data_IF_549212946928
#
_entry.id   IF_549212946928
#
_cell.length_a   1.000
_cell.length_b   1.000
_cell.length_c   1.000
_cell.angle_alpha   90.00
_cell.angle_beta   90.00
_cell.angle_gamma   90.00
#
_symmetry.space_group_name_H-M   'P 1'
#
loop_
_entity.id
_entity.type
_entity.pdbx_description
1 polymer ?
#
# COMPACT_ATOMS: atom_id res chain seq x y z
N UNK A 1 11.16 20.38 -31.63
CA UNK A 1 12.14 19.43 -30.44
C UNK A 1 11.90 17.92 -30.89
N UNK A 2 13.28 18.05 -30.88
CA UNK A 2 13.41 15.85 -31.56
C UNK A 2 13.55 15.46 -30.45
N UNK A 3 12.79 14.58 -30.57
CA UNK A 3 13.10 13.10 -30.01
C UNK A 3 13.91 12.12 -30.23
N UNK A 4 14.74 12.23 -29.30
CA UNK A 4 15.63 11.39 -28.95
C UNK A 4 15.74 10.46 -28.24
N UNK A 5 16.21 9.12 -28.85
CA UNK A 5 16.35 7.89 -27.78
C UNK A 5 17.50 7.73 -27.28
N UNK A 6 18.37 7.71 -26.26
CA UNK A 6 19.73 7.43 -25.99
C UNK A 6 19.59 6.23 -24.96
N UNK A 7 20.22 4.93 -25.20
CA UNK A 7 20.72 3.50 -24.39
C UNK A 7 21.70 3.65 -24.07
N UNK A 8 22.19 3.97 -23.17
CA UNK A 8 23.61 3.77 -22.56
C UNK A 8 23.68 3.26 -21.02
N UNK A 9 24.71 2.16 -20.80
CA UNK A 9 25.09 1.60 -19.69
C UNK A 9 25.39 2.83 -18.70
N UNK A 10 25.09 2.37 -17.41
CA UNK A 10 25.52 3.76 -16.16
C UNK A 10 27.06 3.76 -16.44
N UNK A 11 27.07 4.84 -16.03
CA UNK A 11 28.60 5.40 -16.05
C UNK A 11 28.53 6.80 -15.44
N UNK A 12 29.96 7.60 -15.73
CA UNK A 12 30.45 9.01 -15.41
C UNK A 12 29.07 10.24 -16.26
N UNK A 13 28.93 9.68 -17.41
CA UNK A 13 28.24 10.99 -18.66
C UNK A 13 27.02 10.62 -18.18
N UNK A 14 26.72 9.51 -17.95
CA UNK A 14 25.28 9.34 -17.45
C UNK A 14 24.77 9.51 -16.08
N UNK A 15 25.77 9.76 -14.84
CA UNK A 15 25.50 10.69 -13.68
C UNK A 15 25.95 12.15 -14.38
N UNK A 16 26.59 12.57 -14.78
CA UNK A 16 26.89 13.89 -15.03
C UNK A 16 25.28 14.74 -15.77
N UNK A 17 24.81 13.71 -16.55
CA UNK A 17 23.47 14.37 -17.66
C UNK A 17 22.22 14.45 -16.40
N UNK A 18 21.99 12.94 -15.68
CA UNK A 18 21.41 13.13 -14.49
C UNK A 18 21.31 14.22 -13.55
N UNK A 19 22.33 14.48 -13.00
CA UNK A 19 22.71 15.45 -11.69
C UNK A 19 23.10 17.10 -12.33
N UNK A 20 22.68 17.21 -13.86
CA UNK A 20 22.89 18.76 -14.17
C UNK A 20 21.17 19.27 -13.60
N UNK A 21 21.66 20.36 -12.96
CA UNK A 21 20.04 21.08 -12.43
C UNK A 21 19.20 22.22 -13.36
N UNK A 22 19.87 22.06 -14.44
CA UNK A 22 19.83 23.28 -16.02
C UNK A 22 18.63 21.70 -16.65
N UNK A 23 18.75 20.81 -16.43
CA UNK A 23 17.85 19.72 -17.01
C UNK A 23 16.56 19.29 -16.13
N UNK A 24 15.17 18.88 -16.69
CA UNK A 24 14.37 18.88 -16.13
C UNK A 24 13.95 17.42 -16.42
N UNK A 25 13.33 16.80 -15.78
CA UNK A 25 13.09 14.91 -16.52
C UNK A 25 11.69 14.90 -15.79
N UNK A 26 10.83 13.96 -16.91
CA UNK A 26 9.39 13.67 -16.43
C UNK A 26 9.71 12.05 -16.33
N UNK A 27 9.17 11.31 -15.11
CA UNK A 27 9.03 10.16 -15.11
C UNK A 27 8.29 9.40 -14.61
N UNK A 28 8.01 8.41 -14.19
CA UNK A 28 6.90 7.06 -14.17
C UNK A 28 8.24 6.02 -12.68
N UNK A 29 7.22 6.66 -11.24
CA UNK A 29 7.86 6.16 -9.88
C UNK A 29 9.09 6.89 -9.72
N UNK A 30 9.24 7.98 -9.88
CA UNK A 30 10.49 8.75 -9.33
C UNK A 30 11.68 8.29 -7.91
N UNK A 31 10.43 7.86 -7.12
CA UNK A 31 11.45 7.09 -6.06
C UNK A 31 11.82 5.72 -6.47
N UNK A 32 11.30 5.00 -6.49
CA UNK A 32 11.69 3.69 -7.77
C UNK A 32 12.85 3.59 -8.33
N UNK A 33 13.18 4.90 -9.15
CA UNK A 33 14.30 5.04 -9.90
C UNK A 33 15.02 5.79 -8.95
N UNK A 34 15.28 6.98 -7.86
CA UNK A 34 16.44 7.18 -7.32
C UNK A 34 16.80 6.52 -6.37
N UNK A 35 16.33 5.51 -5.65
CA UNK A 35 16.36 4.28 -5.53
C UNK A 35 17.13 3.18 -6.37
N UNK A 36 17.04 2.60 -7.49
CA UNK A 36 18.05 1.98 -8.70
C UNK A 36 19.21 2.66 -8.88
N UNK A 37 19.10 4.19 -9.13
CA UNK A 37 20.43 4.95 -9.07
C UNK A 37 21.33 5.12 -7.82
N UNK A 38 21.12 5.25 -6.86
CA UNK A 38 21.73 5.31 -5.52
C UNK A 38 22.58 4.09 -5.52
N UNK A 39 21.71 3.01 -5.69
CA UNK A 39 22.24 1.75 -5.88
C UNK A 39 23.29 1.48 -7.00
N UNK A 40 23.61 2.31 -7.48
CA UNK A 40 24.61 2.21 -8.86
C UNK A 40 25.72 3.38 -8.59
N UNK A 41 25.26 4.31 -7.40
CA UNK A 41 26.33 5.54 -7.18
C UNK A 41 26.03 6.92 -8.33
N UNK A 42 24.63 6.82 -8.15
CA UNK A 42 24.16 7.54 -9.47
C UNK A 42 23.09 8.35 -8.44
N UNK A 43 23.55 10.07 -7.92
CA UNK A 43 22.39 10.65 -7.22
C UNK A 43 21.71 11.52 -7.90
N UNK A 44 20.48 10.98 -8.26
CA UNK A 44 19.42 11.92 -9.30
C UNK A 44 17.89 11.99 -8.15
N UNK A 45 18.13 13.15 -8.32
CA UNK A 45 16.70 13.64 -7.46
C UNK A 45 16.10 15.23 -7.88
N UNK A 46 16.38 15.39 -9.47
CA UNK A 46 15.88 16.25 -10.23
C UNK A 46 14.33 16.18 -11.17
N UNK A 47 13.57 15.02 -11.01
CA UNK A 47 12.63 14.93 -11.56
C UNK A 47 11.95 15.74 -11.28
N UNK A 48 11.08 16.51 -12.56
CA UNK A 48 9.84 17.59 -12.45
C UNK A 48 9.04 17.06 -12.43
N UNK A 49 8.36 16.02 -12.94
CA UNK A 49 7.00 15.41 -13.16
C UNK A 49 6.85 13.96 -12.76
N UNK A 50 6.62 13.49 -12.02
CA UNK A 50 5.70 11.70 -11.86
C UNK A 50 4.85 11.37 -12.34
N UNK A 51 4.56 10.89 -12.96
CA UNK A 51 3.41 10.74 -14.03
C UNK A 51 2.29 9.73 -13.13
N UNK A 52 3.10 8.94 -12.33
CA UNK A 52 2.55 7.80 -11.34
C UNK A 52 2.18 8.92 -10.00
N UNK A 53 2.69 9.41 -9.60
CA UNK A 53 1.89 10.25 -8.46
C UNK A 53 0.93 11.97 -8.92
N UNK A 54 1.72 12.12 -10.08
CA UNK A 54 0.15 12.62 -10.17
C UNK A 54 -1.21 12.29 -11.38
N UNK A 55 -1.35 11.00 -11.23
CA UNK A 55 -2.42 10.18 -11.45
C UNK A 55 -2.87 10.08 -10.37
N UNK A 56 -2.18 9.68 -9.07
CA UNK A 56 -2.65 9.32 -7.50
C UNK A 56 -3.39 10.58 -7.08
N UNK A 57 -2.68 11.45 -7.22
CA UNK A 57 -3.46 12.71 -6.95
C UNK A 57 -4.87 13.39 -7.30
N UNK A 58 -4.89 12.91 -9.11
CA UNK A 58 -6.04 13.52 -9.68
C UNK A 58 -7.03 12.22 -9.21
N UNK A 59 -6.87 11.60 -8.49
CA UNK A 59 -7.88 10.20 -7.87
C UNK A 59 -8.69 9.45 -9.03
N UNK A 60 -7.89 9.04 -10.24
CA UNK A 60 -8.76 8.27 -10.59
C UNK A 60 -7.92 6.69 -11.30
N UNK A 61 -7.21 6.84 -10.51
CA UNK A 61 -6.31 5.36 -10.81
C UNK A 61 -7.23 4.07 -9.97
N UNK A 62 -7.92 4.21 -9.37
CA UNK A 62 -8.81 3.20 -8.48
C UNK A 62 -7.93 2.39 -7.63
N UNK A 63 -6.47 3.06 -7.38
CA UNK A 63 -5.55 1.80 -6.71
C UNK A 63 -4.39 1.20 -8.02
N UNK A 64 -4.81 1.91 -9.42
CA UNK A 64 -3.87 0.50 -10.18
C UNK A 64 -3.02 1.92 -11.07
N UNK A 65 -1.90 2.02 -10.61
CA UNK A 65 -0.98 2.99 -11.45
C UNK A 65 -0.35 2.39 -12.29
N UNK A 66 -0.34 1.25 -12.86
CA UNK A 66 0.69 0.71 -13.57
C UNK A 66 0.65 1.47 -14.85
N UNK A 67 1.75 1.60 -15.66
CA UNK A 67 2.03 2.11 -16.82
C UNK A 67 0.67 2.36 -17.76
N UNK A 68 0.56 0.46 -18.28
CA UNK A 68 -0.52 0.40 -19.18
C UNK A 68 -1.55 0.63 -18.97
N UNK A 69 -2.21 0.75 -17.44
CA UNK A 69 -3.30 1.28 -17.17
C UNK A 69 -3.48 2.99 -17.57
N UNK A 70 -2.76 3.71 -17.02
CA UNK A 70 -2.44 5.26 -17.28
C UNK A 70 -2.55 5.12 -18.39
N UNK A 71 -1.68 4.84 -19.58
CA UNK A 71 -1.94 5.25 -20.66
C UNK A 71 -3.46 4.99 -21.59
N UNK A 72 -4.17 3.56 -21.04
CA UNK A 72 -5.57 3.50 -21.49
C UNK A 72 -6.36 4.48 -21.02
N UNK A 73 -6.40 4.72 -19.53
CA UNK A 73 -7.13 5.51 -18.62
C UNK A 73 -7.31 7.22 -19.35
N UNK A 74 -5.95 7.76 -19.57
CA UNK A 74 -5.66 9.05 -19.41
C UNK A 74 -5.55 9.51 -21.31
N UNK A 75 -4.88 8.40 -22.39
CA UNK A 75 -5.01 9.01 -23.56
C UNK A 75 -5.78 7.99 -24.32
N UNK A 76 -6.52 7.00 -23.53
CA UNK A 76 -7.41 6.19 -24.27
C UNK A 76 -6.66 4.84 -24.84
N UNK A 77 -5.42 4.49 -24.77
CA UNK A 77 -4.20 4.12 -25.96
C UNK A 77 -3.80 3.22 -25.01
N UNK A 78 -3.70 1.60 -25.48
CA UNK A 78 -2.89 0.38 -25.01
C UNK A 78 -1.60 0.84 -25.74
N UNK A 79 -0.32 0.99 -24.98
CA UNK A 79 0.89 0.30 -25.99
C UNK A 79 0.53 -1.14 -25.99
N UNK A 80 1.17 -1.68 -27.99
CA UNK A 80 1.04 -2.57 -28.71
C UNK A 80 2.35 -3.65 -27.83
N UNK A 81 2.00 -4.86 -27.50
CA UNK A 81 3.81 -5.41 -26.83
C UNK A 81 4.70 -5.22 -26.36
N UNK A 82 6.24 -5.10 -27.60
CA UNK A 82 7.28 -4.06 -26.96
C UNK A 82 7.28 -2.60 -27.81
N UNK A 83 6.21 -2.37 -27.89
CA UNK A 83 5.90 -0.92 -28.11
C UNK A 83 7.13 0.03 -27.13
N UNK A 84 7.58 1.04 -27.28
CA UNK A 84 8.19 2.13 -26.52
C UNK A 84 7.18 2.98 -26.23
N UNK A 85 7.08 3.22 -24.41
CA UNK A 85 6.25 3.48 -23.84
C UNK A 85 7.13 5.04 -23.51
N UNK A 86 8.22 4.74 -23.90
CA UNK A 86 8.82 6.58 -22.91
C UNK A 86 8.11 7.47 -24.01
N UNK A 87 7.65 8.05 -25.45
CA UNK A 87 7.25 8.79 -25.91
C UNK A 87 5.73 9.12 -25.40
N UNK A 88 5.21 8.16 -24.79
CA UNK A 88 4.04 8.23 -23.93
C UNK A 88 3.63 8.71 -22.39
N UNK A 89 5.01 9.35 -22.16
CA UNK A 89 4.89 9.98 -20.75
C UNK A 89 4.39 11.57 -21.13
N UNK A 90 4.89 12.14 -22.20
CA UNK A 90 4.62 13.47 -21.77
C UNK A 90 3.02 14.04 -22.45
N UNK A 91 2.38 13.25 -22.90
CA UNK A 91 1.49 13.61 -23.23
C UNK A 91 0.38 12.93 -22.07
N UNK A 92 0.93 12.26 -21.46
CA UNK A 92 0.66 11.45 -20.63
C UNK A 92 0.77 12.64 -19.23
N UNK A 93 1.76 13.31 -19.08
CA UNK A 93 1.91 14.47 -18.01
C UNK A 93 1.23 15.41 -18.38
N UNK A 94 1.16 16.10 -19.89
CA UNK A 94 0.20 17.31 -20.42
C UNK A 94 -1.00 16.66 -19.86
N UNK A 95 -1.94 15.52 -20.20
CA UNK A 95 -3.39 15.37 -19.84
C UNK A 95 -3.38 15.43 -18.48
N UNK A 96 -2.54 15.20 -17.87
CA UNK A 96 -2.44 14.54 -15.77
C UNK A 96 -2.64 16.20 -15.45
N UNK A 97 -1.69 17.01 -16.22
CA UNK A 97 -1.56 18.38 -15.96
C UNK A 97 -2.71 19.31 -15.71
N UNK A 98 -3.67 18.66 -17.00
CA UNK A 98 -4.86 19.53 -17.41
C UNK A 98 -5.80 19.36 -16.33
N UNK A 99 -5.90 18.22 -15.74
CA UNK A 99 -6.73 17.51 -14.87
C UNK A 99 -6.42 18.04 -13.38
N UNK A 100 -5.18 18.04 -12.93
CA UNK A 100 -4.81 18.74 -11.54
C UNK A 100 -5.76 19.90 -11.34
N UNK A 101 -4.79 20.80 -12.75
CA UNK A 101 -5.31 22.08 -12.76
C UNK A 101 -6.93 22.28 -12.64
N UNK A 102 -7.56 21.42 -13.49
CA UNK A 102 -9.45 21.63 -13.14
C UNK A 102 -9.78 21.13 -11.67
N UNK A 103 -9.36 20.73 -11.12
CA UNK A 103 -9.52 20.14 -9.96
C UNK A 103 -9.31 21.05 -8.81
N UNK A 104 -8.15 21.92 -9.34
CA UNK A 104 -7.20 22.63 -8.46
C UNK A 104 -6.42 21.78 -7.08
N UNK A 105 -5.86 20.54 -7.64
CA UNK A 105 -5.30 19.69 -7.39
C UNK A 105 -3.32 20.01 -7.85
N UNK A 106 -3.36 21.23 -8.30
CA UNK A 106 -1.73 21.36 -8.83
C UNK A 106 -0.92 21.73 -7.80
N UNK A 107 -1.31 22.27 -6.71
CA UNK A 107 -0.22 22.49 -5.44
C UNK A 107 0.11 21.11 -4.67
N UNK A 108 -1.30 20.24 -4.54
CA UNK A 108 -1.00 19.02 -3.49
C UNK A 108 0.51 18.37 -4.66
N UNK A 109 -0.07 18.33 -5.73
CA UNK A 109 1.06 17.18 -6.54
C UNK A 109 2.34 17.88 -6.52
N UNK A 110 3.07 19.30 -7.25
CA UNK A 110 4.07 19.98 -7.12
C UNK A 110 4.66 20.17 -5.42
N UNK A 111 4.19 20.86 -4.65
CA UNK A 111 4.23 21.64 -3.61
C UNK A 111 4.54 20.19 -2.36
N UNK A 112 4.22 19.52 -2.29
CA UNK A 112 3.62 18.36 -1.29
C UNK A 112 4.20 16.98 -1.84
N UNK A 113 3.80 16.55 -2.86
CA UNK A 113 3.49 14.81 -3.35
C UNK A 113 5.68 14.85 -3.82
N UNK A 114 5.62 15.73 -4.66
CA UNK A 114 6.75 15.72 -5.46
C UNK A 114 8.23 16.08 -4.77
N UNK A 115 8.25 16.82 -3.83
CA UNK A 115 9.40 17.07 -2.90
C UNK A 115 9.40 15.87 -2.30
N UNK A 116 8.13 15.11 -1.54
CA UNK A 116 8.34 14.15 -0.70
C UNK A 116 8.53 12.99 -1.02
N UNK A 117 8.83 12.56 -2.12
CA UNK A 117 8.96 11.41 -2.99
C UNK A 117 10.46 11.10 -2.49
N UNK A 118 11.26 12.45 -2.72
CA UNK A 118 12.96 12.01 -2.59
C UNK A 118 12.86 12.30 -0.75
N UNK A 119 12.26 13.10 0.09
CA UNK A 119 12.54 12.35 1.45
C UNK A 119 11.71 11.04 1.99
N UNK A 120 11.26 10.50 1.53
CA UNK A 120 10.68 9.54 1.36
C UNK A 120 11.50 8.11 0.99
N UNK A 121 12.74 8.46 -0.06
CA UNK A 121 13.73 7.72 -0.59
C UNK A 121 14.65 7.74 0.12
N UNK A 122 14.77 9.05 0.86
CA UNK A 122 16.20 8.84 1.63
C UNK A 122 16.08 8.36 3.24
N UNK A 123 14.72 8.80 3.44
CA UNK A 123 14.13 7.56 5.33
C UNK A 123 14.06 6.06 4.93
N UNK A 124 13.84 5.63 3.09
CA UNK A 124 14.33 4.22 3.58
C UNK A 124 15.09 4.03 3.29
N UNK A 125 16.13 4.74 2.52
CA UNK A 125 17.92 4.42 2.13
C UNK A 125 18.04 4.30 3.72
N UNK A 126 17.98 5.17 4.82
CA UNK A 126 18.62 4.72 5.90
C UNK A 126 17.86 4.10 7.21
N UNK A 127 16.64 4.06 6.76
CA UNK A 127 15.97 3.01 7.76
C UNK A 127 15.53 3.80 9.11
N UNK A 128 15.36 2.66 9.77
CA UNK A 128 15.52 2.52 11.63
C UNK A 128 16.09 1.28 12.06
N UNK A 129 16.15 1.40 13.33
CA UNK A 129 16.55 0.08 13.78
C UNK A 129 15.91 -0.49 14.82
N UNK A 130 15.58 -1.55 14.73
CA UNK A 130 14.71 -2.19 15.21
C UNK A 130 15.63 -3.61 16.03
N UNK A 131 14.74 -3.12 17.52
CA UNK A 131 15.30 -4.84 18.29
C UNK A 131 14.47 -6.08 17.77
N UNK A 132 15.52 -7.07 17.44
CA UNK A 132 14.51 -8.28 16.30
C UNK A 132 14.12 -9.09 17.81
N UNK A 133 15.47 -9.16 18.54
CA UNK A 133 14.77 -9.73 19.63
C UNK A 133 13.59 -9.25 20.50
N UNK A 134 13.43 -8.27 21.40
CA UNK A 134 12.04 -7.35 22.12
C UNK A 134 11.39 -7.92 20.74
N UNK A 135 11.21 -7.66 19.37
CA UNK A 135 9.86 -7.94 18.80
C UNK A 135 9.30 -9.19 18.51
N UNK A 136 10.55 -10.26 18.33
CA UNK A 136 10.11 -11.72 18.69
C UNK A 136 9.41 -11.95 20.29
N UNK A 137 10.01 -11.18 21.48
CA UNK A 137 9.48 -11.94 22.96
C UNK A 137 7.81 -11.43 22.34
N UNK A 138 7.73 -9.76 21.88
CA UNK A 138 6.44 -9.49 21.82
C UNK A 138 5.37 -10.38 21.19
N UNK A 139 5.74 -10.80 20.13
CA UNK A 139 5.30 -11.75 18.95
C UNK A 139 4.84 -13.05 20.22
N UNK A 140 5.95 -13.86 20.84
CA UNK A 140 5.51 -14.61 21.44
C UNK A 140 4.33 -14.55 22.78
N UNK A 141 4.42 -13.44 23.31
CA UNK A 141 3.22 -12.78 24.46
C UNK A 141 1.98 -12.72 23.37
N UNK A 142 2.19 -12.48 22.21
CA UNK A 142 0.79 -12.03 21.21
C UNK A 142 0.50 -13.73 20.89
N UNK A 143 1.28 -14.85 20.82
CA UNK A 143 0.79 -15.83 20.67
C UNK A 143 0.39 -16.76 21.47
N UNK A 144 0.59 -16.08 22.73
CA UNK A 144 0.20 -16.96 24.02
C UNK A 144 -1.46 -16.20 24.08
N UNK A 145 -1.79 -15.20 24.21
CA UNK A 145 -2.98 -14.28 24.33
C UNK A 145 -3.92 -14.65 22.90
N UNK A 146 -3.49 -15.06 22.15
CA UNK A 146 -4.44 -15.76 20.86
C UNK A 146 -4.94 -16.78 21.27
N UNK A 147 -4.07 -17.78 21.63
CA UNK A 147 -4.28 -19.17 22.47
C UNK A 147 -5.17 -19.12 23.58
N UNK A 148 -5.19 -18.26 24.63
CA UNK A 148 -5.99 -18.24 25.28
C UNK A 148 -7.70 -17.15 25.11
N UNK A 149 -7.53 -16.34 23.88
CA UNK A 149 -8.82 -15.97 23.19
C UNK A 149 -9.09 -17.00 22.56
N UNK A 150 -8.43 -17.73 21.67
CA UNK A 150 -9.73 -19.00 20.79
C UNK A 150 -9.68 -19.66 21.57
N UNK A 151 -9.28 -19.76 22.87
CA UNK A 151 -9.78 -21.24 23.40
C UNK A 151 -11.25 -21.26 24.33
N UNK A 152 -11.50 -19.50 24.90
CA UNK A 152 -12.51 -19.03 25.25
C UNK A 152 -13.37 -19.08 24.52
N UNK A 153 -13.03 -18.56 23.07
CA UNK A 153 -14.22 -18.67 22.32
C UNK A 153 -14.80 -20.05 21.59
N UNK A 154 -14.00 -20.70 21.91
CA UNK A 154 -14.20 -22.14 21.63
C UNK A 154 -15.38 -22.83 22.82
N UNK A 155 -14.92 -22.35 23.96
CA UNK A 155 -15.88 -22.88 24.97
C UNK A 155 -17.34 -21.95 25.14
N UNK A 156 -17.05 -21.41 24.88
CA UNK A 156 -18.46 -20.38 24.66
C UNK A 156 -19.53 -20.66 23.05
N UNK A 157 -18.88 -20.78 22.48
CA UNK A 157 -19.59 -21.85 21.29
C UNK A 157 -19.72 -23.04 21.61
N UNK A 158 -19.00 -23.97 22.28
CA UNK A 158 -19.10 -24.91 22.42
C UNK A 158 -18.60 -26.04 21.45
N UNK A 159 -17.87 -25.37 20.93
CA UNK A 159 -17.33 -26.20 19.57
C UNK A 159 -16.32 -25.29 19.07
N UNK A 160 -14.91 -26.35 18.25
CA UNK A 160 -13.98 -25.27 17.42
C UNK A 160 -14.43 -24.97 16.23
N UNK A 161 -14.20 -23.79 15.76
CA UNK A 161 -14.50 -23.58 14.18
C UNK A 161 -13.23 -22.44 13.91
N UNK A 162 -13.71 -22.11 12.41
CA UNK A 162 -12.33 -20.55 12.40
C UNK A 162 -13.02 -19.94 12.74
N UNK A 163 -12.40 -18.99 13.39
CA UNK A 163 -13.09 -17.54 13.71
C UNK A 163 -12.32 -16.65 12.98
N UNK A 164 -11.25 -16.82 12.21
CA UNK A 164 -11.25 -15.22 10.72
C UNK A 164 -11.96 -16.54 9.65
N UNK A 165 -12.84 -16.98 9.61
CA UNK A 165 -13.66 -17.18 8.71
C UNK A 165 -14.96 -16.43 9.13
N UNK A 166 -15.05 -15.29 8.22
CA UNK A 166 -16.84 -14.39 8.25
C UNK A 166 -17.81 -15.32 8.24
N UNK A 167 -17.86 -16.43 7.30
CA UNK A 167 -19.17 -17.17 7.14
C UNK A 167 -19.16 -18.53 8.86
N UNK A 168 -18.22 -19.25 8.97
CA UNK A 168 -18.32 -19.86 10.13
C UNK A 168 -18.81 -18.87 11.31
N UNK A 169 -17.99 -17.86 11.45
CA UNK A 169 -18.17 -16.95 12.77
C UNK A 169 -20.09 -16.24 12.58
N UNK A 170 -20.44 -15.80 11.00
CA UNK A 170 -21.38 -15.62 11.55
C UNK A 170 -22.81 -16.44 11.27
N UNK A 171 -22.22 -18.09 11.64
CA UNK A 171 -23.15 -19.42 11.86
C UNK A 171 -23.23 -19.25 13.32
N UNK A 172 -22.30 -19.06 13.74
CA UNK A 172 -21.62 -19.46 15.26
C UNK A 172 -22.86 -18.19 16.32
N UNK A 173 -22.63 -16.92 15.90
CA UNK A 173 -23.20 -15.85 16.27
C UNK A 173 -24.45 -15.44 16.14
N UNK A 174 -25.11 -15.81 14.94
CA UNK A 174 -26.39 -15.31 14.38
C UNK A 174 -27.38 -16.74 14.59
N UNK A 175 -26.72 -18.06 14.23
CA UNK A 175 -27.42 -19.00 13.89
C UNK A 175 -27.74 -19.93 15.01
N UNK A 176 -26.43 -19.92 15.76
CA UNK A 176 -26.44 -21.17 17.19
C UNK A 176 -26.42 -20.67 17.88
N UNK A 177 -25.91 -18.86 18.10
CA UNK A 177 -26.03 -18.35 19.53
C UNK A 177 -27.02 -17.55 19.74
N UNK A 178 -27.51 -17.68 18.67
CA UNK A 178 -28.75 -16.31 18.22
C UNK A 178 -28.75 -15.03 18.56
N UNK A 179 -27.85 -14.40 18.35
CA UNK A 179 -27.43 -12.90 18.49
C UNK A 179 -28.19 -11.96 17.90
N UNK A 180 -28.37 -10.69 17.84
CA UNK A 180 -29.43 -9.72 16.99
C UNK A 180 -28.27 -9.95 15.67
N UNK A 181 -28.88 -10.17 14.89
CA UNK A 181 -28.52 -10.00 13.20
C UNK A 181 -28.71 -9.14 12.42
N UNK A 182 -27.65 -8.63 11.98
CA UNK A 182 -27.89 -7.55 11.04
C UNK A 182 -28.57 -7.53 9.96
N UNK A 183 -28.29 -7.26 8.87
CA UNK A 183 -28.84 -7.63 7.79
C UNK A 183 -28.14 -8.96 6.79
N UNK A 184 -28.71 -9.60 6.58
CA UNK A 184 -27.37 -10.97 5.78
C UNK A 184 -27.46 -10.55 3.95
N UNK A 185 -26.36 -10.98 3.66
CA UNK A 185 -25.68 -10.48 2.59
C UNK A 185 -25.52 -11.71 1.60
N UNK A 186 -25.46 -11.22 0.50
CA UNK A 186 -24.99 -12.19 -0.54
C UNK A 186 -23.91 -13.40 -0.03
N UNK A 187 -23.33 -13.18 0.16
CA UNK A 187 -22.45 -14.58 1.23
C UNK A 187 -22.14 -14.59 2.42
N UNK A 188 -23.08 -14.18 3.32
CA UNK A 188 -23.26 -14.50 4.46
C UNK A 188 -23.58 -13.45 5.17
N UNK A 189 -23.63 -13.70 6.68
CA UNK A 189 -23.72 -12.58 7.62
C UNK A 189 -22.61 -11.39 7.81
N UNK A 190 -22.49 -10.29 7.60
CA UNK A 190 -21.99 -9.56 8.11
C UNK A 190 -20.97 -9.31 9.57
N UNK A 191 -19.60 -9.83 9.29
CA UNK A 191 -18.96 -9.51 11.25
C UNK A 191 -17.57 -9.22 11.24
N UNK A 192 -17.79 -7.51 10.24
CA UNK A 192 -17.35 -6.35 10.84
C UNK A 192 -16.70 -6.14 12.26
N UNK A 193 -15.89 -5.25 12.47
CA UNK A 193 -15.38 -4.79 13.88
C UNK A 193 -16.68 -3.74 14.00
N UNK A 194 -17.43 -3.01 13.71
CA UNK A 194 -18.40 -2.31 13.82
C UNK A 194 -19.93 -2.99 14.43
N UNK A 195 -19.97 -4.07 13.50
CA UNK A 195 -21.25 -5.06 14.07
C UNK A 195 -21.18 -5.84 15.29
N UNK A 196 -19.72 -5.98 15.36
CA UNK A 196 -19.24 -6.66 16.47
C UNK A 196 -19.68 -6.15 18.00
N UNK A 197 -18.57 -4.45 17.53
CA UNK A 197 -18.74 -3.71 18.86
C UNK A 197 -20.33 -3.40 19.12
N UNK A 198 -21.26 -3.32 18.49
CA UNK A 198 -22.71 -3.54 18.28
C UNK A 198 -23.49 -4.32 19.58
N UNK A 199 -22.66 -5.59 19.57
CA UNK A 199 -23.15 -6.92 20.34
C UNK A 199 -22.20 -6.93 21.21
N UNK A 200 -21.23 -6.39 22.29
CA UNK A 200 -20.40 -6.43 23.02
C UNK A 200 -21.51 -7.06 24.43
N UNK A 201 -23.19 -6.37 24.42
CA UNK A 201 -23.64 -6.44 25.34
C UNK A 201 -24.41 -7.86 25.61
N UNK A 202 -24.44 -8.46 24.02
CA UNK A 202 -25.65 -9.48 24.08
C UNK A 202 -24.36 -10.55 24.41
N UNK A 203 -23.78 -10.64 24.13
CA UNK A 203 -22.84 -12.48 24.75
C UNK A 203 -20.94 -11.94 25.09
N UNK A 204 -20.51 -12.71 26.33
CA UNK A 204 -19.11 -12.27 26.08
C UNK A 204 -17.61 -12.61 25.35
N UNK A 205 -18.60 -13.82 24.08
CA UNK A 205 -17.84 -14.16 23.17
C UNK A 205 -17.55 -13.24 22.46
N UNK A 206 -18.14 -11.74 21.99
CA UNK A 206 -17.88 -10.99 21.60
C UNK A 206 -16.65 -10.49 21.29
N UNK A 207 -16.21 -9.79 22.67
CA UNK A 207 -15.69 -9.39 23.21
C UNK A 207 -13.94 -10.30 23.05
N UNK A 208 -13.88 -11.31 23.04
CA UNK A 208 -12.84 -12.60 23.21
C UNK A 208 -12.52 -12.28 21.27
N UNK A 209 -13.90 -12.85 20.72
CA UNK A 209 -13.77 -12.50 19.17
C UNK A 209 -13.19 -10.85 18.75
N UNK A 210 -13.31 -9.79 19.16
CA UNK A 210 -12.46 -8.77 19.03
C UNK A 210 -11.53 -8.42 19.45
N UNK A 211 -10.75 -8.95 20.90
CA UNK A 211 -9.22 -9.05 21.14
C UNK A 211 -8.64 -10.57 20.01
N UNK A 212 -9.23 -11.22 20.35
CA UNK A 212 -8.84 -11.48 19.23
C UNK A 212 -7.80 -11.95 17.47
N UNK A 213 -9.17 -10.76 17.34
CA UNK A 213 -8.71 -10.17 16.27
C UNK A 213 -7.53 -9.35 16.32
N UNK A 214 -7.83 -8.33 17.17
CA UNK A 214 -6.92 -7.54 17.31
C UNK A 214 -5.65 -8.06 17.39
N UNK A 215 -5.28 -9.08 18.24
CA UNK A 215 -4.03 -9.75 18.71
C UNK A 215 -3.33 -10.39 17.15
N UNK A 216 -4.32 -10.93 16.78
CA UNK A 216 -4.10 -11.89 15.76
C UNK A 216 -3.32 -10.89 14.06
N UNK A 217 -4.15 -9.65 14.28
CA UNK A 217 -3.58 -8.37 13.52
C UNK A 217 -2.00 -7.81 13.77
N UNK A 218 -2.18 -7.58 15.04
CA UNK A 218 -0.47 -7.19 15.75
C UNK A 218 0.36 -8.17 15.17
N UNK A 219 0.05 -9.70 15.87
CA UNK A 219 0.76 -10.55 15.43
C UNK A 219 1.44 -10.70 13.76
N UNK A 220 0.50 -10.74 12.89
CA UNK A 220 0.35 -11.23 11.76
C UNK A 220 0.85 -9.66 11.24
N UNK A 221 0.24 -8.78 11.16
CA UNK A 221 1.04 -7.24 10.58
C UNK A 221 2.41 -6.53 10.88
N UNK A 222 2.04 -6.23 12.36
CA UNK A 222 3.29 -5.50 12.82
C UNK A 222 4.54 -6.72 13.08
N UNK A 223 4.39 -7.34 13.98
CA UNK A 223 5.19 -8.39 13.81
C UNK A 223 6.19 -8.99 12.99
N UNK A 224 5.34 -9.78 12.29
CA UNK A 224 5.63 -10.80 11.16
C UNK A 224 6.60 -9.34 10.11
N UNK A 225 5.14 -8.21 9.79
CA UNK A 225 5.86 -7.87 8.60
C UNK A 225 7.12 -7.12 8.99
N UNK A 226 7.32 -6.59 10.60
CA UNK A 226 8.77 -6.02 10.69
C UNK A 226 9.63 -6.79 10.88
N UNK A 227 9.85 -8.10 10.89
CA UNK A 227 10.90 -9.18 11.09
C UNK A 227 11.11 -9.70 9.36
N UNK A 228 9.95 -9.66 8.45
CA UNK A 228 10.24 -9.83 7.24
C UNK A 228 11.09 -8.94 6.71
N UNK A 229 11.06 -7.46 7.21
CA UNK A 229 11.65 -6.54 6.34
C UNK A 229 12.79 -6.01 7.29
N UNK A 230 12.88 -6.28 7.87
CA UNK A 230 14.01 -5.90 8.91
C UNK A 230 15.40 -6.56 8.60
N UNK A 231 16.75 -5.96 8.20
CA UNK A 231 17.79 -6.94 7.15
C UNK A 231 18.79 -7.05 8.78
N UNK A 232 19.35 -8.08 8.26
CA UNK A 232 19.97 -8.51 9.69
C UNK A 232 21.61 -7.73 10.00
#
# INVERSE_FOLDING_TARGET
KGEERVSCPPGEGVAAFLGDPARQFVCYDCKSLYKELDAKGIRFRNCAYDVMLAAYVAGEGQGDYAPERLFLTWLGRMPAGDEDTLPLLLPLADSLTARLNQTAQWSVFADIEMPLASVLCDMEEVGFKIDRAAVRRYGASLDALIADMEARVYALAGHPFNINSPKQLGEVLFEELMLPAGKKTKTGYATGAEILEKLRHYHPIVDDILDYRQYTKLRSTYVEGLLKVADG
#
